data_IF_101038925849
#
_entry.id   IF_101038925849
#
_cell.length_a   1.000
_cell.length_b   1.000
_cell.length_c   1.000
_cell.angle_alpha   90.00
_cell.angle_beta   90.00
_cell.angle_gamma   90.00
#
_symmetry.space_group_name_H-M   'P 1'
#
loop_
_entity.id
_entity.type
_entity.pdbx_description
1 polymer ?
#
# COMPACT_ATOMS: atom_id res chain seq x y z
N UNK A 1 17.81 4.29 19.18
CA UNK A 1 17.21 4.83 18.55
C UNK A 1 15.58 5.09 19.73
N UNK A 2 14.81 6.25 19.38
CA UNK A 2 13.54 6.00 19.78
C UNK A 2 12.63 5.56 19.77
N UNK A 3 11.23 5.22 20.09
CA UNK A 3 10.27 4.28 19.31
C UNK A 3 9.56 4.76 18.04
N UNK A 4 9.77 6.03 17.81
CA UNK A 4 9.06 6.78 16.83
C UNK A 4 10.46 6.98 15.82
N UNK A 5 11.38 6.14 15.89
CA UNK A 5 12.59 5.87 14.86
C UNK A 5 11.90 4.17 14.67
N UNK A 6 11.81 3.74 15.29
CA UNK A 6 11.83 2.01 15.16
C UNK A 6 10.37 2.16 14.30
N UNK A 7 9.27 2.30 14.68
CA UNK A 7 8.37 2.23 14.04
C UNK A 7 8.53 2.87 12.31
N UNK A 8 8.98 4.09 12.33
CA UNK A 8 9.19 4.38 10.85
C UNK A 8 10.00 3.58 10.11
N UNK A 9 11.07 2.98 10.65
CA UNK A 9 12.15 1.91 10.25
C UNK A 9 10.73 0.43 9.40
N UNK A 10 10.17 0.55 10.75
CA UNK A 10 9.40 -0.52 10.86
C UNK A 10 8.06 -1.03 9.27
N UNK A 11 7.91 0.27 9.20
CA UNK A 11 6.63 1.09 8.06
C UNK A 11 7.39 1.01 7.05
N UNK A 12 8.76 0.82 6.67
CA UNK A 12 9.31 0.89 5.71
C UNK A 12 9.86 -0.33 5.25
N UNK A 13 9.94 -1.01 5.99
CA UNK A 13 9.87 -2.05 5.70
C UNK A 13 8.93 -2.89 5.03
N UNK A 14 7.71 -3.04 6.07
CA UNK A 14 6.46 -3.52 5.59
C UNK A 14 6.26 -2.52 4.06
N UNK A 15 6.33 -1.42 3.35
CA UNK A 15 6.22 -1.06 2.82
C UNK A 15 6.94 -1.69 1.02
N UNK A 16 8.19 -1.64 1.52
CA UNK A 16 9.37 -2.23 0.72
C UNK A 16 9.09 -3.71 0.38
N UNK A 17 8.63 -4.97 1.23
CA UNK A 17 8.00 -5.75 1.10
C UNK A 17 6.98 -5.97 0.37
N UNK A 18 5.83 -5.26 0.44
CA UNK A 18 4.70 -5.16 -0.55
C UNK A 18 4.81 -4.21 -1.95
N UNK A 19 6.01 -3.37 -2.18
CA UNK A 19 6.75 -3.24 -3.47
C UNK A 19 7.00 -4.46 -3.78
N UNK A 20 7.95 -5.61 -3.44
CA UNK A 20 8.48 -6.50 -3.77
C UNK A 20 7.92 -7.11 -4.39
N UNK A 21 6.52 -7.96 -3.48
CA UNK A 21 5.48 -8.27 -4.10
C UNK A 21 4.44 -7.56 -5.48
N UNK A 22 4.32 -6.52 -5.28
CA UNK A 22 3.23 -6.28 -6.03
C UNK A 22 4.09 -5.98 -7.73
N UNK A 23 4.93 -5.60 -7.56
CA UNK A 23 6.42 -5.26 -8.93
C UNK A 23 7.40 -5.42 -8.89
N UNK A 24 8.16 -6.23 -8.00
CA UNK A 24 9.70 -6.40 -8.20
C UNK A 24 10.43 -5.38 -8.36
N UNK A 25 9.73 -4.19 -7.38
CA UNK A 25 10.11 -3.06 -7.38
C UNK A 25 10.08 -2.07 -8.59
N UNK A 26 8.98 -2.62 -9.79
CA UNK A 26 9.32 -1.62 -10.84
C UNK A 26 8.27 -0.71 -11.00
N UNK A 27 8.83 0.62 -10.82
CA UNK A 27 8.03 2.02 -11.15
C UNK A 27 7.30 1.90 -12.22
N UNK A 28 7.32 1.20 -13.35
CA UNK A 28 6.83 1.11 -14.33
C UNK A 28 5.83 -0.21 -14.90
N UNK A 29 5.74 -0.87 -13.53
CA UNK A 29 4.53 -2.25 -13.58
C UNK A 29 3.44 -1.57 -14.00
N UNK A 30 2.58 -2.43 -15.38
CA UNK A 30 1.30 -2.14 -15.53
C UNK A 30 0.75 -3.41 -15.72
N UNK A 31 -0.80 -3.77 -15.33
CA UNK A 31 -1.39 -4.83 -15.09
C UNK A 31 -2.17 -4.10 -16.12
N UNK A 32 -2.44 -4.32 -17.23
CA UNK A 32 -3.82 -3.82 -17.76
C UNK A 32 -5.01 -4.76 -17.66
N UNK A 33 -5.40 -5.79 -17.45
CA UNK A 33 -6.61 -6.26 -17.21
C UNK A 33 -7.15 -5.71 -15.53
N UNK A 34 -6.04 -5.19 -14.83
CA UNK A 34 -6.83 -4.66 -13.96
C UNK A 34 -6.31 -3.27 -13.40
N UNK A 35 -5.96 -2.58 -14.38
CA UNK A 35 -5.26 -1.46 -14.80
C UNK A 35 -4.65 -0.93 -13.29
N UNK A 36 -3.75 -2.07 -13.05
CA UNK A 36 -3.01 -1.86 -11.62
C UNK A 36 -1.35 -1.27 -12.05
N UNK A 37 -0.87 0.09 -11.57
CA UNK A 37 -0.45 0.76 -11.96
C UNK A 37 1.15 1.09 -11.00
N UNK A 38 2.25 0.78 -11.51
CA UNK A 38 3.79 1.36 -10.51
C UNK A 38 4.09 0.63 -9.31
N UNK A 39 4.72 0.55 -8.81
CA UNK A 39 5.40 -0.07 -7.83
C UNK A 39 4.55 -0.86 -6.82
N UNK A 40 3.18 -0.16 -6.69
CA UNK A 40 2.24 -1.12 -5.91
C UNK A 40 1.24 -1.13 -6.57
N UNK A 41 0.81 -1.09 -7.46
CA UNK A 41 0.21 -1.74 -8.24
C UNK A 41 -0.85 -1.06 -7.97
N UNK A 42 -1.42 0.12 -7.91
CA UNK A 42 -2.30 0.75 -7.46
C UNK A 42 -3.38 0.99 -8.69
N UNK A 43 -4.82 0.73 -7.87
CA UNK A 43 -5.44 0.57 -9.32
C UNK A 43 -6.98 1.82 -9.19
N UNK A 44 -7.29 2.26 -9.97
CA UNK A 44 -8.21 3.35 -10.59
C UNK A 44 -9.46 3.87 -9.06
N UNK A 45 -9.71 3.00 -8.51
CA UNK A 45 -10.48 3.04 -7.19
C UNK A 45 -9.95 3.45 -5.83
N UNK A 46 -8.41 2.51 -5.78
CA UNK A 46 -8.03 3.14 -4.95
C UNK A 46 -7.20 4.68 -4.78
N UNK A 47 -7.47 5.19 -5.69
CA UNK A 47 -6.85 6.60 -5.65
C UNK A 47 -8.38 7.45 -5.56
N UNK A 48 -9.22 6.96 -5.53
CA UNK A 48 -10.98 7.66 -5.47
C UNK A 48 -10.80 6.89 -4.10
N UNK A 49 -10.42 6.40 -3.40
CA UNK A 49 -10.87 6.10 -2.24
C UNK A 49 -9.52 6.95 -0.86
N UNK A 50 -8.89 7.46 -1.57
CA UNK A 50 -8.03 8.12 -0.55
C UNK A 50 -7.81 9.62 -0.90
N UNK A 51 -8.46 9.86 -2.19
CA UNK A 51 -9.23 11.30 -2.37
C UNK A 51 -10.08 11.73 -1.16
N UNK A 52 -11.22 10.40 -1.14
CA UNK A 52 -12.10 11.04 -0.11
C UNK A 52 -11.47 10.94 1.34
N UNK A 53 -10.93 10.07 1.24
CA UNK A 53 -10.49 10.14 2.98
C UNK A 53 -9.96 11.44 3.49
N UNK A 54 -9.33 11.81 2.29
CA UNK A 54 -7.99 13.40 2.48
C UNK A 54 -9.08 14.24 2.56
N UNK A 55 -10.33 14.19 1.78
CA UNK A 55 -11.41 15.41 1.67
C UNK A 55 -11.80 15.29 3.51
N UNK A 56 -12.26 14.13 3.59
CA UNK A 56 -13.12 13.88 5.27
C UNK A 56 -11.94 14.81 6.26
N UNK A 57 -10.85 13.96 6.16
CA UNK A 57 -9.65 14.59 6.93
C UNK A 57 -9.36 16.43 7.02
N UNK A 58 -9.99 17.05 6.14
CA UNK A 58 -9.72 18.18 5.82
C UNK A 58 -8.19 18.22 5.30
N UNK A 59 -7.96 17.53 4.64
CA UNK A 59 -6.19 17.78 3.91
C UNK A 59 -6.46 17.79 2.73
N UNK A 60 -6.07 18.85 2.24
CA UNK A 60 -5.98 19.43 0.73
C UNK A 60 -5.23 18.88 -0.66
N UNK A 61 -4.53 17.47 0.25
CA UNK A 61 -3.57 16.68 -1.34
C UNK A 61 -4.11 15.74 -1.50
N UNK A 62 -4.57 15.63 -3.17
CA UNK A 62 -4.86 15.42 -4.24
C UNK A 62 -3.97 14.12 -4.92
N UNK A 63 -4.38 13.15 -5.11
CA UNK A 63 -3.74 12.00 -6.07
C UNK A 63 -4.89 11.88 -7.18
N UNK A 64 -3.93 11.99 -8.57
CA UNK A 64 -4.38 11.42 -9.35
C UNK A 64 -3.72 10.05 -10.16
N UNK A 65 -4.60 9.39 -11.57
CA UNK A 65 -3.66 8.37 -12.38
C UNK A 65 -2.38 8.64 -12.35
N UNK A 66 -1.98 8.96 -12.47
CA UNK A 66 -0.30 9.88 -13.06
C UNK A 66 0.26 9.48 -11.58
N UNK A 67 -0.27 9.95 -10.63
CA UNK A 67 -0.09 9.62 -9.56
C UNK A 67 0.90 8.29 -9.05
N UNK A 68 0.14 7.32 -9.44
CA UNK A 68 0.56 6.05 -9.80
C UNK A 68 1.76 5.43 -10.25
N UNK A 69 2.57 5.71 -11.08
CA UNK A 69 3.42 5.68 -12.07
C UNK A 69 5.05 6.41 -11.04
N UNK A 70 4.34 7.19 -9.97
CA UNK A 70 5.63 7.87 -9.25
C UNK A 70 5.34 7.48 -8.06
N UNK A 71 7.02 7.10 -7.41
CA UNK A 71 7.27 5.88 -6.57
C UNK A 71 6.65 6.77 -5.26
N UNK A 72 7.10 7.72 -4.52
CA UNK A 72 7.31 8.57 -3.93
C UNK A 72 5.54 8.87 -3.36
N UNK A 73 4.75 9.29 -4.47
CA UNK A 73 3.25 9.34 -4.57
C UNK A 73 2.51 7.97 -4.23
N UNK A 74 2.92 6.98 -5.01
CA UNK A 74 1.93 5.80 -4.39
C UNK A 74 2.29 5.38 -2.36
N UNK A 75 3.79 5.40 -2.54
CA UNK A 75 4.04 5.32 -1.33
C UNK A 75 3.24 6.32 0.13
N UNK A 76 2.86 7.77 -0.47
CA UNK A 76 1.94 8.51 0.01
C UNK A 76 0.41 8.02 0.23
N UNK A 77 0.22 7.36 -0.80
CA UNK A 77 -1.33 6.88 -1.06
C UNK A 77 -1.44 6.04 -0.09
N UNK A 78 -0.59 4.84 -0.36
CA UNK A 78 -0.25 3.61 0.93
C UNK A 78 -0.68 3.87 2.43
N UNK A 79 0.47 5.44 3.05
CA UNK A 79 0.66 5.52 4.03
C UNK A 79 -1.24 6.41 4.36
N UNK A 80 -1.84 6.92 3.45
CA UNK A 80 -3.00 7.61 3.98
C UNK A 80 -4.12 6.70 3.76
N UNK A 81 -4.14 5.43 3.31
CA UNK A 81 -4.78 4.58 2.85
C UNK A 81 -5.29 3.72 4.52
N UNK A 82 -3.82 3.10 4.93
CA UNK A 82 -3.57 2.80 6.30
C UNK A 82 -3.85 3.82 7.34
N UNK A 83 -4.08 4.50 7.51
CA UNK A 83 -3.71 5.32 8.28
C UNK A 83 -4.79 5.07 9.87
N UNK A 84 -3.86 4.61 10.63
CA UNK A 84 -4.92 4.07 12.12
C UNK A 84 -4.59 2.97 11.60
N UNK A 85 -4.23 1.80 11.08
CA UNK A 85 -4.56 0.52 10.80
C UNK A 85 -3.20 0.03 11.60
N UNK A 86 -3.17 -0.26 12.67
CA UNK A 86 -1.94 -0.99 13.54
C UNK A 86 -1.35 -2.08 13.34
N UNK A 87 -1.80 -2.88 12.48
CA UNK A 87 -1.36 -4.67 12.29
C UNK A 87 -0.37 -4.10 10.86
N UNK A 88 1.06 -4.31 10.66
CA UNK A 88 1.39 -5.36 9.32
C UNK A 88 0.26 -5.94 8.54
N UNK A 89 -0.37 -7.08 8.93
CA UNK A 89 -1.01 -7.98 8.13
C UNK A 89 -2.33 -7.31 7.83
N UNK A 90 -2.66 -6.79 8.83
CA UNK A 90 -4.14 -5.78 8.57
C UNK A 90 -4.22 -4.98 7.52
N UNK A 91 -3.16 -3.92 7.40
CA UNK A 91 -2.50 -3.53 6.18
C UNK A 91 -2.18 -3.59 5.00
N UNK A 92 -1.22 -4.84 5.19
CA UNK A 92 -0.97 -5.81 3.78
C UNK A 92 -2.33 -6.33 3.08
N UNK A 93 -3.28 -6.97 3.98
CA UNK A 93 -3.95 -7.96 3.74
C UNK A 93 -5.27 -6.66 2.63
N UNK A 94 -5.87 -5.15 3.51
CA UNK A 94 -6.22 -4.50 3.41
C UNK A 94 -5.94 -3.79 1.58
N UNK A 95 -4.29 -3.64 1.60
CA UNK A 95 -4.07 -3.28 0.52
C UNK A 95 -4.34 -3.69 -0.87
N UNK A 96 -4.32 -5.57 -0.50
CA UNK A 96 -4.58 -6.35 -1.16
C UNK A 96 -6.17 -6.86 -1.58
N UNK A 97 -7.06 -6.77 -0.61
CA UNK A 97 -8.72 -7.24 -0.69
C UNK A 97 -9.35 -5.60 -0.47
N UNK A 98 -8.86 -4.53 -0.01
CA UNK A 98 -10.04 -3.35 0.06
C UNK A 98 -10.17 -3.73 1.77
N UNK A 99 -11.01 -2.88 1.63
CA UNK A 99 -11.75 -2.07 3.34
C UNK A 99 -11.59 -3.44 4.40
N UNK A 100 -12.33 -3.98 3.89
CA UNK A 100 -12.36 -5.76 4.77
C UNK A 100 -11.44 -7.10 4.45
N UNK A 101 -10.57 -6.56 3.66
CA UNK A 101 -9.47 -7.05 3.53
C UNK A 101 -8.78 -8.16 4.69
N UNK A 102 -8.86 -7.67 5.77
CA UNK A 102 -8.09 -8.48 6.83
C UNK A 102 -8.81 -9.60 7.33
N UNK A 103 -10.11 -9.68 6.96
CA UNK A 103 -11.32 -10.63 6.91
C UNK A 103 -11.27 -11.49 6.22
N UNK A 104 -11.25 -11.47 4.80
CA UNK A 104 -11.14 -12.12 3.75
C UNK A 104 -10.35 -13.75 3.20
N UNK A 105 -10.08 -14.58 3.65
CA UNK A 105 -10.07 -15.67 3.65
C UNK A 105 -8.76 -15.62 2.10
N UNK A 106 -9.32 -14.71 0.71
CA UNK A 106 -8.52 -14.43 -0.41
C UNK A 106 -6.74 -13.89 -0.06
N UNK A 107 -6.93 -13.12 0.92
CA UNK A 107 -6.22 -12.28 1.48
C UNK A 107 -4.72 -12.78 1.92
N UNK A 108 -5.05 -14.18 2.90
CA UNK A 108 -4.25 -14.45 3.61
C UNK A 108 -2.61 -15.25 2.65
N UNK A 109 -3.10 -15.84 1.31
CA UNK A 109 -1.67 -16.30 0.56
C UNK A 109 -1.15 -14.82 0.56
N UNK A 110 -1.66 -13.76 0.02
CA UNK A 110 -0.91 -12.43 -0.26
C UNK A 110 -0.04 -12.15 1.33
N UNK A 111 -0.82 -12.40 2.29
CA UNK A 111 -0.12 -11.97 3.91
C UNK A 111 1.18 -12.85 3.49
N UNK A 112 1.11 -13.84 2.84
CA UNK A 112 2.28 -14.85 3.65
C UNK A 112 3.22 -14.77 2.61
N UNK A 113 2.89 -14.32 1.36
CA UNK A 113 4.22 -13.32 0.70
C UNK A 113 4.66 -12.25 0.86
N UNK A 114 4.36 -11.09 1.59
CA UNK A 114 4.51 -9.80 2.39
C UNK A 114 5.51 -10.61 3.35
N UNK A 115 5.09 -11.31 4.14
CA UNK A 115 5.75 -11.65 5.45
C UNK A 115 6.95 -12.43 5.18
N UNK A 116 6.73 -13.30 4.02
CA UNK A 116 8.36 -13.83 4.00
C UNK A 116 9.42 -12.82 3.22
N UNK A 117 9.08 -11.96 2.75
CA UNK A 117 9.55 -10.82 1.99
C UNK A 117 10.39 -9.82 2.99
N UNK A 118 9.54 -10.18 4.09
CA UNK A 118 9.54 -9.16 5.63
C UNK A 118 11.14 -10.34 6.25
N UNK A 119 10.73 -11.33 6.32
CA UNK A 119 11.94 -12.11 6.73
C UNK A 119 13.55 -12.01 6.09
N UNK A 120 13.02 -12.39 4.94
CA UNK A 120 14.34 -12.12 4.15
C UNK A 120 14.89 -10.72 3.65
N UNK A 121 14.01 -9.90 4.17
CA UNK A 121 15.08 -8.55 4.30
C UNK A 121 15.70 -8.11 5.30
#
# INVERSE_FOLDING_TARGET
PTKMVKDIVKVSGLIGAIIQVESSGNDSAYNKSEDAVGCLQIRPIMIREVNRLLKIRGDSRRYTLLSRWNRQKSIEIFLVYNKNISSFENQARRWNGGPNGMNKTATVKYWNKVKKELINN
#
